data_IF_277839979883
#
_entry.id   IF_277839979883
#
_cell.length_a   1.000
_cell.length_b   1.000
_cell.length_c   1.000
_cell.angle_alpha   90.00
_cell.angle_beta   90.00
_cell.angle_gamma   90.00
#
_symmetry.space_group_name_H-M   'P 1'
#
loop_
_entity.id
_entity.type
_entity.pdbx_description
1 polymer ?
#
# COMPACT_ATOMS: atom_id res chain seq x y z
N UNK A 1 -38.00 -36.53 3.12
CA UNK A 1 -37.86 -36.31 1.87
C UNK A 1 -37.78 -34.51 1.85
N UNK A 2 -36.69 -34.08 1.70
CA UNK A 2 -36.95 -32.44 1.61
C UNK A 2 -36.97 -32.11 0.08
N UNK A 3 -38.21 -31.13 -0.47
CA UNK A 3 -38.20 -30.42 -1.54
C UNK A 3 -36.93 -29.51 -1.89
N UNK A 4 -36.33 -29.72 -2.87
CA UNK A 4 -35.12 -28.99 -3.67
C UNK A 4 -36.56 -27.72 -4.18
N UNK A 5 -36.55 -27.06 -3.52
CA UNK A 5 -37.02 -25.57 -4.24
C UNK A 5 -35.70 -25.08 -5.52
N UNK A 6 -36.51 -25.06 -6.96
CA UNK A 6 -35.85 -24.33 -7.78
C UNK A 6 -35.92 -22.85 -7.63
N UNK A 7 -34.73 -22.59 -6.93
CA UNK A 7 -34.84 -20.71 -7.06
C UNK A 7 -34.74 -20.20 -8.37
N UNK A 8 -35.46 -19.88 -9.18
CA UNK A 8 -35.74 -19.10 -10.60
C UNK A 8 -34.27 -17.51 -10.11
N UNK A 9 -33.32 -17.86 -10.90
CA UNK A 9 -32.16 -16.51 -10.97
C UNK A 9 -32.83 -15.94 -12.10
N UNK A 10 -33.01 -14.86 -12.34
CA UNK A 10 -33.26 -13.58 -13.26
C UNK A 10 -32.16 -14.59 -14.71
N UNK A 11 -32.75 -15.17 -15.67
CA UNK A 11 -31.84 -15.34 -17.12
C UNK A 11 -32.27 -14.17 -17.65
N UNK A 12 -30.68 -13.77 -18.03
CA UNK A 12 -30.19 -12.92 -18.86
C UNK A 12 -30.14 -13.50 -20.19
N UNK A 13 -31.18 -13.15 -21.23
CA UNK A 13 -31.09 -13.56 -22.38
C UNK A 13 -29.58 -13.90 -23.16
N UNK A 14 -28.71 -14.56 -23.02
CA UNK A 14 -27.51 -14.84 -23.65
C UNK A 14 -28.02 -16.43 -24.61
N UNK A 15 -28.48 -16.42 -25.39
CA UNK A 15 -28.30 -17.74 -26.43
C UNK A 15 -27.88 -16.75 -27.74
N UNK A 16 -27.13 -17.52 -28.39
CA UNK A 16 -26.56 -17.19 -29.46
C UNK A 16 -25.84 -15.89 -29.89
N UNK A 17 -24.39 -15.85 -29.35
CA UNK A 17 -23.14 -15.88 -30.62
C UNK A 17 -22.01 -15.83 -30.49
N UNK A 18 -21.00 -16.57 -30.23
CA UNK A 18 -19.29 -16.43 -30.50
C UNK A 18 -18.93 -16.26 -29.20
N UNK A 19 -18.17 -17.67 -28.70
CA UNK A 19 -16.86 -17.31 -27.88
C UNK A 19 -16.16 -16.30 -28.20
N UNK A 20 -16.13 -15.26 -27.58
CA UNK A 20 -14.68 -14.10 -27.36
C UNK A 20 -14.26 -14.53 -26.27
N UNK A 21 -13.10 -14.94 -26.39
CA UNK A 21 -12.42 -15.15 -25.10
C UNK A 21 -11.64 -13.72 -24.88
N UNK A 22 -12.72 -13.30 -24.23
CA UNK A 22 -11.90 -11.91 -23.55
C UNK A 22 -10.84 -12.20 -22.50
N UNK A 23 -9.65 -11.96 -22.84
CA UNK A 23 -8.50 -11.69 -21.74
C UNK A 23 -8.81 -11.29 -20.55
N UNK A 24 -8.87 -12.00 -19.05
CA UNK A 24 -8.53 -11.36 -17.63
C UNK A 24 -10.67 -11.61 -17.65
N UNK A 25 -11.17 -11.96 -18.18
CA UNK A 25 -12.47 -12.17 -17.56
C UNK A 25 -12.91 -13.90 -17.34
N UNK A 26 -13.10 -14.40 -15.79
CA UNK A 26 -12.75 -15.66 -15.39
C UNK A 26 -14.14 -15.94 -16.51
N UNK A 27 -14.32 -17.49 -16.55
CA UNK A 27 -15.35 -18.10 -17.03
C UNK A 27 -16.28 -18.27 -15.91
N UNK A 28 -17.62 -17.68 -16.33
CA UNK A 28 -18.49 -17.09 -15.38
C UNK A 28 -19.27 -18.56 -15.05
N UNK A 29 -19.21 -19.65 -16.24
CA UNK A 29 -19.99 -20.98 -16.04
C UNK A 29 -18.74 -21.55 -15.16
N UNK A 30 -17.63 -21.20 -14.48
CA UNK A 30 -17.19 -21.94 -13.30
C UNK A 30 -17.70 -21.32 -12.16
N UNK A 31 -17.79 -20.19 -12.06
CA UNK A 31 -18.02 -18.85 -10.78
C UNK A 31 -19.07 -19.03 -10.09
N UNK A 32 -20.87 -19.05 -10.93
CA UNK A 32 -21.96 -19.44 -11.16
C UNK A 32 -21.92 -20.63 -10.10
N UNK A 33 -23.11 -20.40 -9.08
CA UNK A 33 -23.45 -21.24 -7.87
C UNK A 33 -24.46 -22.22 -8.68
N UNK A 34 -24.02 -23.48 -9.08
CA UNK A 34 -25.19 -24.29 -9.34
C UNK A 34 -26.67 -24.39 -7.97
N UNK A 35 -26.69 -24.67 -6.57
CA UNK A 35 -27.14 -24.17 -5.73
C UNK A 35 -27.00 -23.87 -4.23
N UNK A 36 -27.62 -22.90 -3.59
CA UNK A 36 -27.42 -22.69 -3.13
C UNK A 36 -28.08 -23.38 -1.81
N UNK A 37 -27.51 -24.10 -0.22
CA UNK A 37 -28.46 -24.20 0.33
C UNK A 37 -28.70 -23.13 1.87
N UNK A 38 -30.01 -23.06 1.78
CA UNK A 38 -30.50 -21.43 2.59
C UNK A 38 -29.84 -21.43 4.14
N UNK A 39 -29.78 -23.12 4.43
CA UNK A 39 -30.15 -23.21 5.96
C UNK A 39 -29.00 -23.37 6.44
N UNK A 40 -27.27 -23.41 5.83
CA UNK A 40 -26.43 -23.72 6.12
C UNK A 40 -25.01 -22.85 5.52
N UNK A 41 -25.89 -21.89 4.59
CA UNK A 41 -25.17 -21.00 3.63
C UNK A 41 -24.04 -21.95 2.47
N UNK A 42 -24.43 -22.72 2.49
CA UNK A 42 -23.56 -23.73 1.80
C UNK A 42 -23.34 -23.88 0.21
N UNK A 43 -22.86 -23.70 -0.39
CA UNK A 43 -22.60 -23.25 -1.86
C UNK A 43 -21.84 -24.35 -2.91
N UNK A 44 -22.91 -25.08 -3.58
CA UNK A 44 -22.17 -25.60 -4.59
C UNK A 44 -21.76 -24.95 -6.02
N UNK A 45 -20.86 -25.35 -6.20
CA UNK A 45 -20.09 -24.61 -7.82
C UNK A 45 -19.15 -25.89 -8.36
N UNK A 46 -19.15 -25.83 -9.81
CA UNK A 46 -18.17 -26.52 -10.43
C UNK A 46 -17.08 -26.42 -10.72
N UNK A 47 -15.93 -26.83 -10.30
CA UNK A 47 -14.28 -26.80 -10.81
C UNK A 47 -14.23 -26.56 -12.06
N UNK A 48 -13.18 -25.77 -12.65
CA UNK A 48 -12.54 -25.91 -13.59
C UNK A 48 -12.46 -27.23 -14.61
N UNK A 49 -12.10 -28.46 -13.74
CA UNK A 49 -12.09 -30.03 -14.03
C UNK A 49 -13.54 -30.84 -14.28
N UNK A 50 -14.81 -29.94 -14.15
CA UNK A 50 -15.98 -30.29 -13.87
C UNK A 50 -16.48 -31.11 -13.13
N UNK A 51 -16.02 -31.63 -11.88
CA UNK A 51 -16.30 -31.76 -10.59
C UNK A 51 -17.27 -31.06 -10.15
N UNK A 52 -18.15 -30.83 -9.56
CA UNK A 52 -18.59 -30.50 -8.11
C UNK A 52 -17.90 -29.96 -6.93
N UNK A 53 -17.77 -29.44 -6.12
CA UNK A 53 -16.81 -28.57 -4.93
C UNK A 53 -18.22 -28.00 -4.05
N UNK A 54 -18.59 -28.72 -3.18
CA UNK A 54 -18.83 -28.02 -2.06
C UNK A 54 -17.68 -26.72 -1.24
N UNK A 55 -18.84 -25.36 -1.35
CA UNK A 55 -18.21 -24.60 -0.58
C UNK A 55 -18.48 -24.16 0.92
N UNK A 56 -18.01 -24.42 1.84
CA UNK A 56 -18.79 -24.20 3.13
C UNK A 56 -19.11 -22.79 3.16
N UNK A 57 -20.20 -22.45 3.93
CA UNK A 57 -21.08 -21.32 4.12
C UNK A 57 -19.80 -20.85 5.17
N UNK A 58 -19.91 -19.37 5.49
CA UNK A 58 -19.85 -19.00 7.03
C UNK A 58 -21.06 -19.25 8.06
N UNK A 59 -21.02 -19.52 9.49
CA UNK A 59 -21.83 -19.75 9.96
C UNK A 59 -22.15 -17.86 10.29
N UNK A 60 -23.02 -17.91 11.50
CA UNK A 60 -23.57 -16.40 11.16
C UNK A 60 -22.81 -15.87 12.85
N UNK A 61 -22.46 -16.74 13.95
CA UNK A 61 -21.65 -17.06 14.87
C UNK A 61 -20.28 -16.72 14.04
N UNK A 62 -19.43 -17.33 13.19
CA UNK A 62 -17.90 -16.87 12.65
C UNK A 62 -18.46 -15.15 11.74
N UNK A 63 -19.59 -15.06 11.03
CA UNK A 63 -19.66 -13.46 10.99
C UNK A 63 -19.53 -12.58 11.63
N UNK A 64 -20.18 -12.30 13.03
CA UNK A 64 -20.81 -12.06 14.18
C UNK A 64 -19.10 -11.66 14.98
N UNK A 65 -18.56 -13.10 14.71
CA UNK A 65 -17.38 -12.93 16.01
C UNK A 65 -16.16 -12.53 15.01
N UNK A 66 -16.18 -12.22 13.01
CA UNK A 66 -15.55 -11.55 12.74
C UNK A 66 -15.67 -10.00 12.48
N UNK A 67 -16.90 -9.96 12.95
CA UNK A 67 -17.55 -8.47 13.35
C UNK A 67 -16.40 -7.16 14.36
N UNK A 68 -17.23 -8.14 15.33
CA UNK A 68 -16.49 -7.89 16.78
C UNK A 68 -14.66 -8.01 17.04
N UNK A 69 -14.18 -8.72 16.30
CA UNK A 69 -12.79 -8.82 16.23
C UNK A 69 -12.49 -7.50 15.27
N UNK A 70 -13.43 -7.28 14.33
CA UNK A 70 -12.69 -5.84 13.40
C UNK A 70 -13.01 -5.05 14.53
N UNK A 71 -13.97 -4.39 14.93
CA UNK A 71 -14.90 -3.38 14.97
C UNK A 71 -14.69 -2.60 16.39
N UNK A 72 -14.72 -3.90 17.04
CA UNK A 72 -14.01 -3.87 18.92
C UNK A 72 -12.70 -4.54 19.20
N UNK A 73 -12.67 -5.10 18.90
CA UNK A 73 -11.01 -5.81 19.39
C UNK A 73 -9.62 -5.04 18.24
N UNK A 74 -9.67 -5.23 17.11
CA UNK A 74 -8.79 -4.93 16.35
C UNK A 74 -8.54 -3.38 15.98
N UNK A 75 -9.77 -2.95 15.94
CA UNK A 75 -10.67 -1.66 15.28
C UNK A 75 -10.18 -1.40 13.46
N UNK A 76 -9.74 -2.42 13.06
CA UNK A 76 -9.10 -2.40 11.58
C UNK A 76 -7.80 -1.80 11.48
N UNK A 77 -7.70 -1.39 10.15
CA UNK A 77 -6.02 -0.57 10.14
C UNK A 77 -6.41 0.63 10.09
N UNK A 78 -5.58 1.33 10.65
CA UNK A 78 -5.48 2.64 11.29
C UNK A 78 -4.67 3.72 9.59
N UNK A 79 -6.31 4.31 9.69
CA UNK A 79 -5.75 5.62 8.56
C UNK A 79 -4.83 6.66 8.80
N UNK A 80 -4.11 6.67 8.31
CA UNK A 80 -3.07 8.20 8.70
C UNK A 80 -3.72 9.22 8.30
N UNK A 81 -3.50 10.58 8.99
CA UNK A 81 -4.07 11.36 8.93
C UNK A 81 -3.70 12.19 7.48
N UNK A 82 -4.34 12.88 6.88
CA UNK A 82 -3.93 14.09 5.89
C UNK A 82 -2.76 14.80 6.90
N UNK A 83 -1.83 15.17 6.18
CA UNK A 83 -0.59 15.99 6.43
C UNK A 83 0.11 15.55 7.54
N UNK A 84 -0.16 14.59 8.09
CA UNK A 84 0.37 14.28 9.67
C UNK A 84 1.90 14.40 9.42
N UNK A 85 2.53 13.95 7.82
CA UNK A 85 4.22 14.42 7.98
C UNK A 85 4.62 15.68 8.32
N UNK A 86 3.88 16.97 8.28
CA UNK A 86 3.76 18.29 7.79
C UNK A 86 4.11 18.21 10.07
N UNK A 87 3.37 17.84 10.59
CA UNK A 87 3.39 18.11 11.80
C UNK A 87 4.45 17.30 13.03
N UNK A 88 5.21 16.29 12.67
CA UNK A 88 6.12 15.67 12.47
C UNK A 88 7.76 15.83 12.66
N UNK A 89 8.56 16.35 13.53
CA UNK A 89 9.60 16.18 13.58
C UNK A 89 10.51 14.99 13.23
N UNK A 90 11.30 15.08 11.63
CA UNK A 90 11.84 14.02 11.32
C UNK A 90 12.92 13.60 12.08
N UNK A 91 14.03 14.84 12.64
CA UNK A 91 14.82 14.54 13.48
C UNK A 91 14.30 13.68 14.87
N UNK A 92 13.38 14.11 15.37
CA UNK A 92 12.67 13.69 16.79
C UNK A 92 12.74 12.17 16.35
N UNK A 93 12.03 11.69 15.15
CA UNK A 93 11.73 10.22 14.47
C UNK A 93 12.80 9.43 14.52
N UNK A 94 14.39 10.39 14.07
CA UNK A 94 14.91 9.54 14.15
C UNK A 94 16.12 9.02 14.97
N UNK A 95 15.78 9.88 16.10
CA UNK A 95 16.43 9.77 17.30
C UNK A 95 15.49 8.92 18.44
N UNK A 96 14.55 8.43 18.09
CA UNK A 96 13.54 7.39 18.63
C UNK A 96 14.43 5.93 18.91
N UNK A 97 14.63 5.53 20.07
CA UNK A 97 15.01 4.42 20.53
C UNK A 97 14.47 3.20 20.13
N UNK A 98 12.81 3.57 19.70
CA UNK A 98 12.15 1.95 19.38
C UNK A 98 11.74 2.20 18.17
N UNK A 99 12.66 2.93 17.39
CA UNK A 99 12.82 2.97 15.29
C UNK A 99 14.26 2.25 15.43
N UNK A 100 13.91 1.20 15.07
CA UNK A 100 14.64 0.31 14.45
C UNK A 100 15.52 0.23 12.54
N UNK A 101 16.04 0.78 12.83
CA UNK A 101 16.75 1.52 10.96
C UNK A 101 17.07 0.39 10.27
N UNK A 102 17.40 -0.99 10.63
CA UNK A 102 17.19 -2.30 10.04
C UNK A 102 15.83 -2.20 9.02
N UNK A 103 14.76 -2.55 9.72
CA UNK A 103 13.50 -2.07 9.06
C UNK A 103 13.52 -1.40 8.30
N UNK A 104 13.29 -2.05 7.18
CA UNK A 104 12.73 -0.74 5.77
C UNK A 104 11.73 -0.02 5.82
N UNK A 105 10.39 -0.74 6.51
CA UNK A 105 9.26 0.57 6.81
C UNK A 105 10.38 2.19 7.31
N UNK A 106 10.65 1.37 8.36
CA UNK A 106 11.34 2.53 9.14
C UNK A 106 12.15 4.06 8.45
N UNK A 107 12.94 2.73 7.50
CA UNK A 107 14.01 3.43 6.62
C UNK A 107 13.20 4.86 5.29
N UNK A 108 12.27 3.37 4.78
CA UNK A 108 11.50 4.38 3.63
C UNK A 108 10.53 5.65 4.00
N UNK A 109 10.09 5.92 5.79
CA UNK A 109 9.22 6.33 5.79
C UNK A 109 10.29 7.76 6.58
N UNK A 110 11.23 7.73 7.03
CA UNK A 110 12.27 8.75 7.10
C UNK A 110 13.37 9.82 5.62
N UNK A 111 13.06 8.34 4.21
CA UNK A 111 13.55 8.94 3.29
C UNK A 111 12.31 10.01 2.80
N UNK A 112 10.86 8.81 2.90
CA UNK A 112 9.59 10.09 2.33
C UNK A 112 9.71 11.37 3.26
N UNK A 113 10.19 12.14 4.35
CA UNK A 113 10.51 13.00 4.84
C UNK A 113 11.10 14.33 4.36
N UNK A 114 12.69 13.49 3.86
CA UNK A 114 13.44 14.16 2.63
C UNK A 114 12.49 13.84 1.33
N UNK A 115 11.77 13.76 0.88
CA UNK A 115 11.16 13.62 -0.42
C UNK A 115 10.25 14.99 -0.46
N UNK A 116 9.66 14.91 1.09
CA UNK A 116 8.62 15.85 1.25
C UNK A 116 9.21 17.37 1.41
N UNK A 117 9.89 17.32 2.20
CA UNK A 117 11.30 18.74 2.47
C UNK A 117 11.57 19.04 0.87
N UNK A 118 12.06 18.12 -0.26
CA UNK A 118 12.50 18.43 -1.46
C UNK A 118 11.62 18.72 -1.82
N UNK A 119 10.34 18.72 -1.73
CA UNK A 119 9.24 18.82 -3.02
C UNK A 119 8.29 20.08 -2.38
N UNK A 120 8.58 20.18 -1.46
CA UNK A 120 8.26 21.78 -0.68
C UNK A 120 9.34 22.56 -0.37
N UNK A 121 10.14 22.31 -1.82
CA UNK A 121 11.71 23.43 -1.89
C UNK A 121 12.39 23.93 -0.60
N UNK A 122 11.82 23.02 0.57
CA UNK A 122 12.79 23.33 2.22
C UNK A 122 14.26 22.47 1.70
N UNK A 123 14.60 23.05 0.71
CA UNK A 123 16.41 22.75 0.25
C UNK A 123 17.38 22.86 1.35
N UNK A 124 17.24 23.85 2.01
CA UNK A 124 18.00 23.57 2.94
C UNK A 124 17.90 22.08 4.18
N UNK A 125 16.90 22.41 5.15
CA UNK A 125 16.43 20.62 5.29
C UNK A 125 16.73 19.77 5.00
N UNK A 126 16.02 19.49 3.59
CA UNK A 126 16.18 18.53 3.04
C UNK A 126 17.71 18.07 3.37
N UNK A 127 18.89 18.80 3.01
CA UNK A 127 19.94 18.76 2.33
C UNK A 127 20.60 18.07 3.92
N UNK A 128 20.54 18.48 5.01
CA UNK A 128 20.66 18.44 6.49
C UNK A 128 19.99 17.15 6.76
N UNK A 129 18.71 16.91 6.29
CA UNK A 129 18.03 15.61 6.93
C UNK A 129 18.74 14.35 5.96
N UNK A 130 19.33 14.25 4.76
CA UNK A 130 19.68 13.70 4.02
C UNK A 130 21.26 13.26 4.11
N UNK A 131 22.27 14.21 4.96
CA UNK A 131 23.44 13.93 5.49
C UNK A 131 23.55 12.97 6.94
N UNK A 132 22.06 13.59 7.71
CA UNK A 132 21.88 12.71 8.77
C UNK A 132 21.69 11.53 8.66
N UNK A 133 20.80 11.09 7.50
CA UNK A 133 20.44 9.46 7.33
C UNK A 133 21.66 8.89 6.87
N UNK A 134 22.38 9.51 5.58
CA UNK A 134 23.03 8.16 4.77
C UNK A 134 24.05 7.45 5.94
N UNK A 135 25.49 8.19 6.89
CA UNK A 135 25.85 7.21 7.73
C UNK A 135 25.04 6.62 8.77
N UNK A 136 23.91 6.54 8.71
CA UNK A 136 23.42 6.24 9.63
C UNK A 136 22.80 4.66 8.80
N UNK A 137 22.67 5.15 7.73
CA UNK A 137 21.90 3.57 6.78
C UNK A 137 23.11 2.81 6.16
N UNK A 138 24.08 3.73 6.32
CA UNK A 138 25.64 3.12 5.94
C UNK A 138 25.93 1.54 6.35
N UNK A 139 25.94 1.26 7.38
CA UNK A 139 25.98 0.20 8.54
C UNK A 139 25.09 -1.05 7.90
N UNK A 140 24.00 -0.86 7.08
CA UNK A 140 22.69 -1.87 6.62
C UNK A 140 23.20 -2.18 5.43
N UNK A 141 23.86 -1.74 4.50
CA UNK A 141 24.22 -1.61 3.12
C UNK A 141 25.02 -3.29 3.32
N UNK A 142 24.69 -4.24 3.88
CA UNK A 142 25.21 -5.41 3.17
C UNK A 142 24.78 -6.15 1.80
N UNK A 143 25.87 -6.20 1.35
CA UNK A 143 25.78 -6.46 -0.50
C UNK A 143 24.88 -5.94 -1.01
N UNK A 144 25.08 -4.57 -0.99
CA UNK A 144 24.12 -3.88 -1.84
C UNK A 144 22.57 -3.90 -2.01
N UNK A 145 22.10 -4.27 -0.78
CA UNK A 145 21.19 -4.69 -0.63
C UNK A 145 19.94 -2.91 -0.62
N UNK A 146 20.57 -2.06 -0.17
CA UNK A 146 19.63 -0.77 -0.13
C UNK A 146 20.86 0.18 -0.91
N UNK A 147 21.48 0.34 -1.44
CA UNK A 147 22.41 0.72 -2.76
C UNK A 147 21.05 1.82 -3.26
N UNK A 148 20.09 1.27 -3.62
CA UNK A 148 19.24 2.18 -3.92
C UNK A 148 18.53 3.43 -3.06
N UNK A 149 18.33 3.02 -2.63
CA UNK A 149 17.68 3.55 -0.79
C UNK A 149 19.16 5.02 -0.73
N UNK A 150 20.12 4.58 -0.43
CA UNK A 150 21.23 5.37 -0.62
C UNK A 150 21.77 6.44 -1.95
N UNK A 151 21.41 5.53 -3.42
CA UNK A 151 21.72 6.74 -4.05
C UNK A 151 20.68 7.64 -4.54
N UNK A 152 19.49 7.10 -3.64
CA UNK A 152 18.04 8.37 -3.43
C UNK A 152 17.89 9.38 -2.59
N UNK A 153 18.85 9.00 -1.85
CA UNK A 153 19.51 10.10 -0.62
C UNK A 153 20.72 11.19 -0.76
N UNK A 154 21.49 10.25 -1.57
CA UNK A 154 22.71 11.34 -1.99
C UNK A 154 21.98 12.24 -3.00
N UNK A 155 21.35 11.86 -4.09
CA UNK A 155 20.88 12.69 -5.41
C UNK A 155 19.76 13.50 -5.02
N UNK A 156 19.07 13.57 -4.11
CA UNK A 156 18.51 14.73 -2.97
C UNK A 156 19.11 15.88 -2.02
N UNK A 157 20.71 15.24 -1.84
CA UNK A 157 21.44 15.86 -1.07
C UNK A 157 22.15 16.61 -1.83
N UNK A 158 22.78 16.06 -2.99
CA UNK A 158 23.40 16.75 -4.27
C UNK A 158 22.52 17.75 -4.42
N UNK A 159 21.53 17.29 -5.38
CA UNK A 159 20.62 18.26 -5.39
C UNK A 159 19.92 19.42 -5.03
N UNK A 160 20.03 19.33 -3.76
CA UNK A 160 19.30 20.46 -2.66
C UNK A 160 20.13 21.51 -2.42
N UNK A 161 21.78 20.69 -2.33
CA UNK A 161 22.89 21.77 -1.95
C UNK A 161 23.12 22.31 -3.87
N UNK A 162 23.27 21.89 -4.50
CA UNK A 162 22.78 22.46 -6.04
C UNK A 162 22.45 23.79 -5.83
N UNK A 163 20.77 23.61 -5.61
CA UNK A 163 19.60 24.87 -5.90
C UNK A 163 20.30 25.82 -5.04
N UNK A 164 20.80 25.60 -3.20
CA UNK A 164 21.21 26.23 -2.42
C UNK A 164 22.42 27.12 -2.88
N UNK A 165 23.40 26.78 -3.68
CA UNK A 165 24.56 27.73 -4.21
C UNK A 165 23.78 28.12 -5.39
N UNK A 166 22.78 27.91 -6.17
CA UNK A 166 21.95 28.79 -7.09
C UNK A 166 21.92 29.93 -6.42
N UNK A 167 21.03 29.93 -5.58
CA UNK A 167 20.10 30.67 -5.25
C UNK A 167 20.86 31.88 -3.95
N UNK A 168 22.10 31.79 -3.50
CA UNK A 168 23.10 32.12 -2.79
C UNK A 168 23.57 32.99 -4.02
N UNK A 169 24.01 32.99 -5.21
CA UNK A 169 24.60 33.46 -6.64
C UNK A 169 23.89 33.97 -6.93
N UNK A 170 22.55 33.85 -7.21
CA UNK A 170 21.56 34.86 -7.47
C UNK A 170 21.13 36.20 -6.72
N UNK A 171 20.61 35.85 -5.23
CA UNK A 171 21.20 36.89 -4.25
C UNK A 171 22.27 37.81 -3.97
N UNK A 172 23.55 37.16 -4.61
CA UNK A 172 24.48 37.92 -4.52
C UNK A 172 25.00 39.41 -5.95
N UNK A 173 24.07 38.51 -6.80
CA UNK A 173 24.37 39.36 -7.99
C UNK A 173 23.28 40.56 -8.28
N UNK A 174 22.18 40.57 -7.61
CA UNK A 174 21.32 41.28 -7.44
C UNK A 174 21.32 42.44 -6.39
N UNK A 175 21.92 42.10 -5.07
CA UNK A 175 22.62 43.00 -4.42
C UNK A 175 24.19 43.80 -5.30
N UNK A 176 24.51 42.95 -6.17
CA UNK A 176 25.68 43.87 -7.25
C UNK A 176 25.20 44.84 -7.88
N UNK A 177 24.10 44.63 -8.49
CA UNK A 177 23.03 45.35 -9.18
C UNK A 177 22.20 46.79 -8.80
N UNK A 178 21.87 46.84 -7.01
CA UNK A 178 21.58 47.87 -7.10
C UNK A 178 22.63 49.03 -6.42
#
# INVERSE_FOLDING_TARGET
MSVISDVAVARRADDASGYSRTNGIKNQSITKPLSLDDSSGEVLVRKATGKSKVRKGQSEEEYQGQLHQYFEVEQGPKRTDIGWMDKVDPMALLNDPEKDLQIKNTRQKLTSFCQRLYYQKRYAECAALCDELLPRYEPFNKKNKIKRELEELEYMAQQSKNILRINEATESIDKIRM
#
